data_IF_128809172945
#
_entry.id   IF_128809172945
#
_cell.length_a   1.000
_cell.length_b   1.000
_cell.length_c   1.000
_cell.angle_alpha   90.00
_cell.angle_beta   90.00
_cell.angle_gamma   90.00
#
_symmetry.space_group_name_H-M   'P 1'
#
loop_
_entity.id
_entity.type
_entity.pdbx_description
1 polymer ?
#
# COMPACT_ATOMS: atom_id res chain seq x y z
N UNK A 1 21.21 -54.04 32.46
CA UNK A 1 19.74 -54.31 32.02
C UNK A 1 19.33 -52.55 32.59
N UNK A 2 19.40 -51.32 31.54
CA UNK A 2 18.82 -50.34 31.72
C UNK A 2 18.62 -49.71 30.28
N UNK A 3 17.51 -49.46 30.37
CA UNK A 3 16.55 -49.39 29.02
C UNK A 3 15.97 -48.02 29.40
N UNK A 4 16.54 -46.28 28.86
CA UNK A 4 15.36 -45.56 29.15
C UNK A 4 15.51 -44.91 27.78
N UNK A 5 14.45 -44.96 26.75
CA UNK A 5 13.35 -43.92 26.83
C UNK A 5 14.36 -42.71 26.02
N UNK A 6 14.13 -42.84 24.87
CA UNK A 6 14.40 -41.71 23.34
C UNK A 6 13.19 -41.80 22.87
N UNK A 7 11.80 -40.98 22.98
CA UNK A 7 11.08 -40.77 22.19
C UNK A 7 10.20 -40.00 22.50
N UNK A 8 10.28 -38.21 22.48
CA UNK A 8 9.37 -37.80 22.06
C UNK A 8 10.01 -36.08 21.13
N UNK A 9 10.39 -36.34 20.19
CA UNK A 9 10.70 -34.66 19.53
C UNK A 9 10.58 -34.93 17.44
N UNK A 10 9.08 -35.39 17.49
CA UNK A 10 8.50 -35.89 15.88
C UNK A 10 7.58 -35.17 15.60
N UNK A 11 6.57 -34.38 16.32
CA UNK A 11 5.41 -34.77 16.10
C UNK A 11 5.07 -32.75 15.60
N UNK A 12 5.63 -31.62 16.04
CA UNK A 12 5.71 -30.60 15.88
C UNK A 12 6.21 -29.90 14.52
N UNK A 13 6.74 -30.59 13.65
CA UNK A 13 6.99 -30.11 12.60
C UNK A 13 6.23 -30.95 11.36
N UNK A 14 5.59 -31.47 11.41
CA UNK A 14 4.89 -32.37 10.34
C UNK A 14 3.48 -31.45 10.11
N UNK A 15 2.98 -31.23 11.32
CA UNK A 15 1.26 -30.23 11.00
C UNK A 15 1.59 -29.00 10.73
N UNK A 16 2.82 -28.17 11.16
CA UNK A 16 3.13 -27.02 10.40
C UNK A 16 3.18 -26.93 8.98
N UNK A 17 3.77 -28.10 8.55
CA UNK A 17 4.36 -28.03 7.00
C UNK A 17 2.98 -28.06 5.95
N UNK A 18 1.99 -28.28 6.82
CA UNK A 18 0.53 -28.63 5.91
C UNK A 18 -0.31 -27.63 6.13
N UNK A 19 -0.63 -26.74 6.99
CA UNK A 19 -1.25 -25.71 7.15
C UNK A 19 -0.23 -24.64 5.79
N UNK A 20 0.89 -24.39 6.11
CA UNK A 20 1.24 -23.50 5.21
C UNK A 20 1.47 -24.04 4.23
N UNK A 21 1.35 -25.13 3.52
CA UNK A 21 1.37 -25.56 2.30
C UNK A 21 -0.32 -25.13 1.90
N UNK A 22 -1.15 -25.27 2.42
CA UNK A 22 -2.62 -24.96 1.96
C UNK A 22 -2.69 -23.22 2.32
N UNK A 23 -2.32 -22.51 3.19
CA UNK A 23 -1.99 -21.40 2.71
C UNK A 23 -1.07 -20.42 1.19
N UNK A 24 -0.30 -21.12 1.22
CA UNK A 24 -0.38 -21.22 -0.75
C UNK A 24 -0.58 -21.75 -1.11
N UNK A 25 -1.99 -22.27 -1.34
CA UNK A 25 -2.99 -22.84 -2.38
C UNK A 25 -3.55 -21.74 -3.15
N UNK A 26 -2.81 -21.60 -4.49
CA UNK A 26 -3.83 -20.90 -5.27
C UNK A 26 -5.32 -20.65 -5.00
N UNK A 27 -6.15 -21.43 -5.26
CA UNK A 27 -7.28 -21.20 -5.37
C UNK A 27 -7.81 -21.03 -3.70
N UNK A 28 -7.19 -20.92 -2.24
CA UNK A 28 -7.27 -20.44 -1.41
C UNK A 28 -6.91 -18.97 -0.84
N UNK A 29 -5.83 -18.58 -1.34
CA UNK A 29 -5.94 -17.57 -1.61
C UNK A 29 -7.07 -16.22 -2.28
N UNK A 30 -6.90 -17.07 -3.55
CA UNK A 30 -8.13 -16.47 -4.47
C UNK A 30 -9.50 -16.33 -3.91
N UNK A 31 -9.86 -17.23 -3.29
CA UNK A 31 -10.97 -17.86 -2.33
C UNK A 31 -10.61 -16.30 -1.12
N UNK A 32 -9.93 -16.67 -0.07
CA UNK A 32 -9.85 -15.43 0.41
C UNK A 32 -9.57 -13.88 0.28
N UNK A 33 -9.56 -13.99 -0.95
CA UNK A 33 -9.48 -12.46 -1.38
C UNK A 33 -10.70 -12.34 -2.27
N UNK A 34 -11.91 -13.05 -2.57
CA UNK A 34 -13.45 -12.89 -2.73
C UNK A 34 -13.83 -12.44 -1.97
N UNK A 35 -14.23 -13.36 -0.54
CA UNK A 35 -14.49 -13.32 0.64
C UNK A 35 -14.58 -11.94 1.43
N UNK A 36 -13.08 -11.35 1.50
CA UNK A 36 -12.51 -10.25 2.20
C UNK A 36 -13.26 -8.87 1.04
N UNK A 37 -13.83 -9.37 -0.39
CA UNK A 37 -14.19 -8.29 -0.97
C UNK A 37 -15.59 -8.59 -0.83
N UNK A 38 -16.54 -9.70 -0.46
CA UNK A 38 -17.77 -9.84 -0.57
C UNK A 38 -18.09 -8.60 0.56
N UNK A 39 -17.30 -8.76 2.05
CA UNK A 39 -17.33 -8.40 3.24
C UNK A 39 -17.64 -7.15 3.00
N UNK A 40 -16.34 -6.84 2.81
CA UNK A 40 -16.27 -5.22 2.16
C UNK A 40 -17.04 -3.76 1.15
N UNK A 41 -17.48 -5.29 0.39
CA UNK A 41 -18.79 -4.30 -0.18
C UNK A 41 -19.98 -4.48 0.35
N UNK A 42 -20.08 -5.47 1.04
CA UNK A 42 -21.19 -5.35 2.33
C UNK A 42 -21.74 -4.68 3.41
N UNK A 43 -20.20 -3.97 3.79
CA UNK A 43 -19.97 -3.11 4.60
C UNK A 43 -19.38 -1.71 3.91
N UNK A 44 -20.33 -0.77 3.28
CA UNK A 44 -19.42 0.33 2.74
C UNK A 44 -18.93 1.43 3.34
N UNK A 45 -18.19 1.64 3.46
CA UNK A 45 -17.62 2.89 4.65
C UNK A 45 -16.77 3.93 3.47
N UNK A 46 -16.53 5.51 3.78
CA UNK A 46 -15.49 6.35 3.53
C UNK A 46 -15.30 7.40 4.83
N UNK A 47 -14.40 8.29 4.44
CA UNK A 47 -14.14 9.16 5.66
C UNK A 47 -15.11 10.44 5.44
N UNK A 48 -15.33 10.88 4.23
CA UNK A 48 -15.67 12.13 3.44
C UNK A 48 -16.97 12.22 2.59
N UNK A 49 -16.23 11.19 1.71
CA UNK A 49 -17.05 10.61 0.78
C UNK A 49 -17.09 9.29 -0.82
N UNK A 50 -18.36 8.49 -1.03
CA UNK A 50 -17.10 7.43 -1.68
C UNK A 50 -16.16 7.47 -2.23
N UNK A 51 -16.11 8.50 -3.10
CA UNK A 51 -15.04 9.19 -4.19
C UNK A 51 -13.69 9.77 -3.49
N UNK A 52 -13.50 8.99 -1.87
CA UNK A 52 -12.58 9.68 -1.50
C UNK A 52 -11.13 8.53 -1.47
N UNK A 53 -10.01 8.91 -0.38
CA UNK A 53 -8.63 7.93 -0.97
C UNK A 53 -9.04 6.89 -0.18
N UNK A 54 -10.02 6.84 0.76
CA UNK A 54 -10.17 5.49 1.79
C UNK A 54 -10.60 4.55 0.44
N UNK A 55 -11.88 4.75 -0.01
CA UNK A 55 -12.19 3.84 -1.41
C UNK A 55 -11.03 3.82 -2.60
N UNK A 56 -9.96 4.62 -2.45
CA UNK A 56 -9.28 5.19 -3.94
C UNK A 56 -8.39 3.97 -3.69
N UNK A 57 -7.69 3.80 -2.66
CA UNK A 57 -6.86 2.23 -1.57
C UNK A 57 -7.24 1.27 -1.72
N UNK A 58 -8.88 1.04 -1.60
CA UNK A 58 -9.55 0.01 -1.39
C UNK A 58 -9.39 -0.58 -2.85
N UNK A 59 -10.35 -0.05 -4.24
CA UNK A 59 -10.36 -0.33 -5.44
C UNK A 59 -9.34 -0.73 -6.13
N UNK A 60 -7.99 0.07 -5.89
CA UNK A 60 -6.95 -0.03 -5.95
C UNK A 60 -6.42 -1.57 -5.74
N UNK A 61 -6.72 -2.12 -4.83
CA UNK A 61 -6.63 -3.58 -4.41
C UNK A 61 -7.17 -4.36 -5.02
N UNK A 62 -8.67 -3.96 -5.66
CA UNK A 62 -9.92 -4.51 -6.23
C UNK A 62 -9.47 -4.69 -7.20
N UNK A 63 -8.53 -3.52 -8.35
CA UNK A 63 -8.11 -3.75 -9.24
C UNK A 63 -6.81 -4.61 -9.75
N UNK A 64 -5.81 -4.99 -8.84
CA UNK A 64 -4.86 -5.51 -9.12
C UNK A 64 -5.34 -6.69 -8.84
N UNK A 65 -6.23 -7.23 -7.92
CA UNK A 65 -7.22 -8.82 -7.52
C UNK A 65 -7.67 -8.81 -9.02
N UNK A 66 -8.16 -8.11 -9.71
CA UNK A 66 -8.62 -8.75 -11.14
C UNK A 66 -7.78 -8.54 -12.00
N UNK A 67 -6.66 -8.00 -11.94
CA UNK A 67 -5.98 -8.16 -12.85
C UNK A 67 -4.93 -9.38 -12.80
N UNK A 68 -4.88 -9.73 -11.42
CA UNK A 68 -4.21 -11.59 -11.23
C UNK A 68 -4.98 -12.17 -11.92
N UNK A 69 -5.90 -12.27 -11.17
CA UNK A 69 -7.17 -13.54 -11.25
C UNK A 69 -8.08 -13.82 -12.27
N UNK A 70 -8.27 -12.34 -13.31
CA UNK A 70 -9.43 -12.46 -14.07
C UNK A 70 -10.75 -12.33 -13.47
N UNK A 71 -10.97 -12.66 -12.69
CA UNK A 71 -12.27 -12.87 -11.62
C UNK A 71 -13.35 -12.03 -11.48
N UNK A 72 -14.46 -12.71 -12.64
CA UNK A 72 -15.58 -11.49 -12.31
C UNK A 72 -16.34 -10.52 -11.53
N UNK A 73 -15.43 -11.07 -10.23
CA UNK A 73 -16.70 -10.62 -8.91
C UNK A 73 -15.84 -9.23 -8.66
N UNK A 74 -14.64 -9.55 -9.05
CA UNK A 74 -13.49 -7.99 -9.04
C UNK A 74 -13.76 -6.95 -9.78
N UNK A 75 -14.17 -7.55 -11.08
CA UNK A 75 -14.79 -6.23 -11.95
C UNK A 75 -16.17 -6.02 -11.86
N UNK A 76 -17.06 -6.37 -11.63
CA UNK A 76 -18.23 -6.32 -11.17
C UNK A 76 -18.08 -5.28 -9.94
N UNK A 77 -17.69 -5.57 -9.21
CA UNK A 77 -17.35 -4.47 -8.03
C UNK A 77 -16.42 -2.89 -8.52
N UNK A 78 -15.63 -3.37 -9.14
CA UNK A 78 -15.42 -1.77 -10.00
C UNK A 78 -16.57 -1.14 -10.69
N UNK A 79 -16.90 -2.28 -11.98
CA UNK A 79 -17.78 -1.09 -12.63
C UNK A 79 -18.93 -0.74 -11.84
N UNK A 80 -19.58 -1.37 -10.44
CA UNK A 80 -20.46 -0.81 -9.75
C UNK A 80 -20.02 0.26 -9.35
N UNK A 81 -18.99 0.51 -8.46
CA UNK A 81 -18.03 1.33 -8.00
C UNK A 81 -18.49 3.05 -9.00
N UNK A 82 -18.12 2.60 -10.15
CA UNK A 82 -17.69 3.47 -11.32
C UNK A 82 -18.81 3.85 -11.57
N UNK A 83 -19.79 3.40 -12.01
CA UNK A 83 -21.31 3.79 -12.22
C UNK A 83 -22.04 4.65 -11.00
N UNK A 84 -21.97 4.15 -9.72
CA UNK A 84 -22.33 4.73 -9.06
C UNK A 84 -21.44 6.42 -8.01
N UNK A 85 -20.43 6.40 -8.89
CA UNK A 85 -19.60 7.38 -8.38
C UNK A 85 -19.64 8.70 -9.72
N UNK A 86 -20.37 8.50 -11.10
CA UNK A 86 -20.15 8.60 -12.46
C UNK A 86 -18.86 8.91 -13.01
N UNK A 87 -18.02 7.98 -12.79
CA UNK A 87 -16.57 8.31 -13.16
C UNK A 87 -16.20 9.40 -12.33
N UNK A 88 -16.19 9.90 -11.71
CA UNK A 88 -15.37 11.42 -11.02
C UNK A 88 -14.65 11.16 -9.65
N UNK A 89 -13.45 11.81 -9.61
CA UNK A 89 -12.96 11.69 -8.76
C UNK A 89 -13.50 12.67 -7.63
N UNK A 90 -12.41 13.03 -6.52
CA UNK A 90 -13.27 14.18 -5.88
C UNK A 90 -13.28 15.51 -6.15
N UNK A 91 -12.88 16.57 -5.13
CA UNK A 91 -13.36 17.67 -5.51
C UNK A 91 -12.34 18.67 -5.47
N UNK A 92 -11.58 18.27 -4.75
CA UNK A 92 -10.14 19.28 -3.55
C UNK A 92 -9.05 18.67 -4.82
N UNK A 93 -9.16 19.10 -6.41
CA UNK A 93 -7.99 19.68 -7.27
C UNK A 93 -7.06 20.01 -6.61
N UNK A 94 -6.37 20.45 -5.86
CA UNK A 94 -5.15 20.74 -5.12
C UNK A 94 -4.86 19.44 -3.76
N UNK A 95 -5.34 18.38 -3.65
CA UNK A 95 -5.29 17.57 -2.87
C UNK A 95 -5.53 16.00 -3.22
N UNK A 96 -3.97 15.33 -3.07
CA UNK A 96 -3.81 14.30 -3.46
C UNK A 96 -4.58 12.75 -3.16
N UNK A 97 -5.20 13.08 -2.29
CA UNK A 97 -6.33 12.29 -1.55
C UNK A 97 -7.41 11.76 -2.84
N UNK A 98 -7.91 13.29 -3.66
CA UNK A 98 -9.26 13.35 -4.24
C UNK A 98 -9.04 12.75 -5.58
N UNK A 99 -7.89 11.91 -6.08
CA UNK A 99 -7.31 11.47 -7.21
C UNK A 99 -7.57 10.12 -6.95
N UNK A 100 -6.97 9.41 -5.91
CA UNK A 100 -6.75 8.16 -5.72
C UNK A 100 -7.47 7.16 -6.26
N UNK A 101 -8.79 7.53 -6.25
CA UNK A 101 -10.13 6.44 -7.12
C UNK A 101 -10.15 6.39 -8.85
N UNK A 102 -9.31 7.37 -8.90
CA UNK A 102 -9.26 7.10 -10.56
C UNK A 102 -8.10 6.31 -10.63
N UNK A 103 -7.13 5.77 -10.42
CA UNK A 103 -6.68 4.58 -10.23
C UNK A 103 -7.69 3.31 -10.85
N UNK A 104 -8.64 2.97 -10.56
CA UNK A 104 -9.48 2.15 -10.50
C UNK A 104 -9.79 3.06 -11.69
N UNK A 105 -10.66 3.81 -12.27
CA UNK A 105 -11.10 4.79 -13.37
C UNK A 105 -10.49 3.91 -14.82
N UNK A 106 -9.24 4.41 -14.15
CA UNK A 106 -8.14 4.02 -15.62
C UNK A 106 -7.50 2.66 -16.44
N UNK A 107 -7.50 1.48 -14.74
CA UNK A 107 -7.57 0.36 -15.32
C UNK A 107 -8.97 -0.03 -15.83
N UNK A 108 -10.31 0.46 -15.49
CA UNK A 108 -11.54 -0.29 -15.86
C UNK A 108 -11.61 -0.11 -17.33
N UNK A 109 -10.67 1.33 -17.72
CA UNK A 109 -10.79 1.89 -19.15
C UNK A 109 -10.02 0.91 -20.29
N UNK A 110 -8.81 0.67 -19.05
CA UNK A 110 -7.96 -0.38 -20.09
C UNK A 110 -8.65 -1.62 -20.31
N UNK A 111 -9.16 -2.01 -19.72
CA UNK A 111 -9.81 -3.86 -19.94
C UNK A 111 -11.25 -3.42 -20.86
N UNK A 112 -11.57 -2.11 -21.37
CA UNK A 112 -13.03 -1.96 -21.99
C UNK A 112 -12.69 -0.55 -22.83
N UNK A 113 -12.07 -0.58 -23.88
CA UNK A 113 -12.58 1.19 -24.58
C UNK A 113 -14.05 1.63 -24.25
N UNK A 114 -14.16 3.07 -24.10
CA UNK A 114 -15.71 3.62 -24.07
C UNK A 114 -16.34 3.22 -23.00
N UNK A 115 -15.88 2.55 -21.95
CA UNK A 115 -17.13 1.89 -20.78
C UNK A 115 -16.48 3.29 -19.79
N UNK A 116 -15.26 4.28 -19.54
CA UNK A 116 -15.49 4.88 -18.40
C UNK A 116 -15.33 6.53 -19.01
N UNK A 117 -16.10 6.90 -18.16
CA UNK A 117 -16.04 8.66 -19.17
C UNK A 117 -14.60 9.05 -17.76
N UNK A 118 -13.33 9.16 -18.64
CA UNK A 118 -12.34 9.73 -17.95
C UNK A 118 -12.06 11.72 -17.86
N UNK A 119 -12.89 12.40 -18.70
CA UNK A 119 -12.95 13.72 -18.61
C UNK A 119 -12.66 13.90 -17.43
N UNK A 120 -13.68 13.91 -16.27
CA UNK A 120 -13.17 14.48 -14.95
C UNK A 120 -12.14 14.07 -14.46
N UNK A 121 -11.50 12.70 -14.65
CA UNK A 121 -9.98 12.09 -14.06
C UNK A 121 -8.51 13.57 -14.68
N UNK A 122 -9.06 13.51 -16.44
CA UNK A 122 -7.95 14.70 -16.90
C UNK A 122 -8.01 15.78 -16.49
N UNK A 123 -9.54 16.47 -16.11
CA UNK A 123 -9.32 17.52 -15.74
C UNK A 123 -9.22 17.61 -14.45
N UNK A 124 -9.22 16.72 -13.21
CA UNK A 124 -8.27 17.02 -12.53
C UNK A 124 -7.13 16.95 -12.26
N UNK A 125 -6.15 16.20 -13.30
CA UNK A 125 -5.18 16.36 -13.14
C UNK A 125 -4.26 17.27 -14.08
N UNK A 126 -5.10 17.69 -14.68
CA UNK A 126 -4.65 19.26 -15.48
C UNK A 126 -4.79 20.09 -14.86
N UNK A 127 -5.64 20.81 -13.70
CA UNK A 127 -5.90 21.44 -12.51
C UNK A 127 -4.76 21.20 -11.16
N UNK A 128 -4.57 20.16 -10.99
CA UNK A 128 -3.83 19.63 -9.68
C UNK A 128 -2.10 19.70 -10.34
N UNK A 129 -1.84 19.15 -11.82
CA UNK A 129 -0.36 19.64 -11.70
C UNK A 129 0.08 20.88 -12.84
N UNK A 130 -0.94 21.28 -13.55
CA UNK A 130 -0.96 22.61 -14.50
C UNK A 130 -1.42 23.99 -14.29
N UNK A 131 -2.46 24.35 -13.76
CA UNK A 131 -2.68 25.14 -13.49
C UNK A 131 -2.71 25.89 -12.37
N UNK A 132 -2.50 27.41 -12.26
CA UNK A 132 -2.30 27.74 -11.28
C UNK A 132 -2.22 27.82 -9.91
N UNK A 133 -2.29 27.48 -8.99
CA UNK A 133 -2.76 27.82 -7.55
C UNK A 133 -2.09 27.50 -6.36
N UNK A 134 -2.07 27.78 -5.17
CA UNK A 134 -1.03 28.43 -4.18
C UNK A 134 -0.59 27.11 -3.61
N UNK A 135 -1.23 26.13 -3.92
CA UNK A 135 -0.67 24.66 -2.93
C UNK A 135 0.28 23.85 -4.02
N UNK A 136 1.01 24.36 -5.08
CA UNK A 136 1.70 24.11 -6.09
C UNK A 136 3.32 24.24 -5.57
N UNK A 137 3.46 25.53 -4.64
CA UNK A 137 4.65 25.80 -4.23
C UNK A 137 4.34 25.52 -2.74
N UNK A 138 3.93 24.86 -2.25
CA UNK A 138 3.30 24.85 -0.86
C UNK A 138 2.85 26.44 -0.17
N UNK A 139 2.31 25.95 1.19
CA UNK A 139 1.96 26.96 1.75
C UNK A 139 3.13 27.94 2.80
N UNK A 140 3.74 28.92 2.93
CA UNK A 140 4.94 29.65 3.46
C UNK A 140 4.30 29.47 4.96
N UNK A 141 4.89 29.05 5.88
CA UNK A 141 4.51 29.23 7.50
C UNK A 141 3.73 28.18 8.13
N UNK A 142 3.40 27.40 7.13
CA UNK A 142 2.66 25.95 7.41
C UNK A 142 3.55 24.65 6.89
N UNK A 143 2.91 23.45 8.10
CA UNK A 143 3.15 22.27 7.37
C UNK A 143 3.10 21.75 6.24
N UNK A 144 2.11 22.36 5.10
CA UNK A 144 1.84 22.01 3.59
C UNK A 144 3.19 23.09 2.78
N UNK A 145 4.07 22.42 2.93
CA UNK A 145 5.18 23.33 2.53
C UNK A 145 5.53 22.98 1.33
N UNK A 146 4.98 21.83 0.65
CA UNK A 146 4.89 21.18 -0.79
C UNK A 146 3.17 20.77 -1.32
N UNK A 147 2.77 20.45 -2.73
CA UNK A 147 1.69 19.76 -3.30
C UNK A 147 1.88 18.55 -1.89
N UNK A 148 2.26 17.30 -2.27
CA UNK A 148 2.55 16.31 -2.01
C UNK A 148 3.06 16.53 -0.29
N UNK A 149 2.52 17.34 0.94
CA UNK A 149 3.46 17.56 2.02
C UNK A 149 3.46 16.62 2.89
N UNK A 150 2.51 15.27 2.76
CA UNK A 150 2.52 14.19 3.69
C UNK A 150 3.06 13.15 2.78
N UNK A 151 3.85 12.00 3.41
CA UNK A 151 4.33 10.39 2.89
C UNK A 151 3.15 10.13 2.09
N UNK A 152 2.06 9.99 2.51
CA UNK A 152 1.02 9.28 2.19
C UNK A 152 0.55 9.84 0.38
N UNK A 153 0.43 10.65 0.13
CA UNK A 153 0.40 11.52 -0.86
C UNK A 153 1.10 10.55 -1.94
N UNK A 154 2.44 10.02 -1.87
CA UNK A 154 2.68 9.09 -2.67
C UNK A 154 2.31 7.78 -3.14
N UNK A 155 1.04 7.27 -2.57
CA UNK A 155 0.77 6.47 -2.79
C UNK A 155 -0.75 7.05 -3.59
N UNK A 156 -1.20 7.80 -3.58
CA UNK A 156 -2.59 8.63 -4.00
C UNK A 156 -2.61 9.30 -5.07
N UNK A 157 -1.65 10.25 -5.61
CA UNK A 157 -1.40 10.72 -6.80
C UNK A 157 -0.30 9.65 -7.92
N UNK A 158 0.78 9.65 -7.34
CA UNK A 158 1.99 9.12 -8.21
C UNK A 158 1.25 7.83 -9.56
N UNK A 159 0.83 6.33 -8.86
CA UNK A 159 0.04 5.69 -9.09
C UNK A 159 -0.57 6.11 -10.35
N UNK A 160 -1.69 6.87 -10.10
CA UNK A 160 -2.63 7.46 -11.20
C UNK A 160 -2.04 8.26 -12.14
N UNK A 161 -1.11 9.03 -11.43
CA UNK A 161 0.02 9.51 -12.59
C UNK A 161 0.83 8.89 -13.94
N UNK A 162 1.26 7.67 -13.38
CA UNK A 162 2.00 6.88 -14.24
C UNK A 162 1.31 6.11 -15.01
N UNK A 163 -0.18 5.52 -14.35
CA UNK A 163 -1.45 4.96 -15.31
C UNK A 163 -1.59 5.79 -16.13
N UNK A 164 -2.09 7.10 -16.18
CA UNK A 164 -2.93 8.07 -17.06
C UNK A 164 -1.35 8.54 -18.09
N UNK A 165 -0.05 8.94 -17.89
CA UNK A 165 0.92 8.82 -18.34
C UNK A 165 0.93 7.47 -19.56
N UNK A 166 1.29 6.52 -19.39
CA UNK A 166 0.74 5.35 -20.03
C UNK A 166 -0.34 5.51 -21.14
N UNK A 167 -1.51 5.56 -20.63
CA UNK A 167 -2.95 5.93 -20.84
C UNK A 167 -2.34 6.91 -22.16
N UNK A 168 -2.08 7.96 -22.01
CA UNK A 168 -2.12 9.18 -22.72
C UNK A 168 -0.82 9.30 -24.10
N UNK A 169 0.39 8.34 -23.55
CA UNK A 169 1.38 8.01 -23.94
C UNK A 169 2.54 9.88 -24.18
N UNK A 170 2.44 10.27 -23.05
CA UNK A 170 2.97 12.06 -23.18
C UNK A 170 3.71 11.64 -21.11
N UNK A 171 4.93 11.52 -21.73
CA UNK A 171 5.75 11.34 -20.43
C UNK A 171 5.81 12.96 -19.55
N UNK A 172 5.22 14.09 -20.23
CA UNK A 172 5.36 15.48 -19.00
C UNK A 172 4.49 14.88 -18.20
N UNK A 173 3.45 14.37 -18.35
CA UNK A 173 3.16 13.68 -16.34
C UNK A 173 3.71 13.04 -15.94
N UNK A 174 4.83 12.07 -16.21
CA UNK A 174 6.02 11.71 -15.33
C UNK A 174 6.86 12.81 -14.62
N UNK A 175 7.02 13.83 -15.82
CA UNK A 175 8.00 15.10 -15.34
C UNK A 175 7.61 15.71 -14.46
N UNK A 176 6.05 16.09 -14.25
CA UNK A 176 5.50 16.77 -13.28
C UNK A 176 5.03 16.21 -12.21
N UNK A 177 5.13 14.44 -11.96
CA UNK A 177 4.82 13.64 -11.00
C UNK A 177 6.79 13.78 -10.30
N UNK A 178 7.32 13.38 -11.30
CA UNK A 178 8.80 13.35 -10.35
C UNK A 178 9.52 14.72 -9.63
N UNK A 179 8.59 16.04 -10.43
CA UNK A 179 9.59 17.36 -9.73
C UNK A 179 8.55 17.06 -7.99
N UNK A 180 7.27 17.23 -8.05
CA UNK A 180 6.61 16.97 -6.86
C UNK A 180 6.74 15.62 -5.82
N UNK A 181 7.41 14.89 -6.86
CA UNK A 181 7.79 13.50 -5.76
C UNK A 181 9.25 14.10 -5.11
N UNK A 182 10.02 14.28 -6.22
CA UNK A 182 11.49 14.97 -5.56
C UNK A 182 11.39 15.53 -4.26
N UNK A 183 10.51 16.76 -4.01
CA UNK A 183 9.96 17.72 -3.10
C UNK A 183 9.73 16.96 -2.05
N UNK A 184 9.14 16.07 -2.13
CA UNK A 184 8.79 14.91 -0.96
C UNK A 184 9.74 14.50 -0.45
N UNK A 185 10.14 13.78 -1.41
CA UNK A 185 11.47 12.76 -0.57
C UNK A 185 12.14 13.96 0.03
N UNK A 186 13.55 14.83 -0.94
CA UNK A 186 13.81 16.26 -0.19
C UNK A 186 12.92 16.38 1.48
N UNK A 187 12.07 16.47 1.71
CA UNK A 187 11.45 16.84 2.87
C UNK A 187 11.79 15.87 4.11
N UNK A 188 10.81 14.98 3.57
CA UNK A 188 10.32 13.57 4.35
C UNK A 188 10.95 12.23 4.40
N UNK A 189 12.23 12.03 3.56
CA UNK A 189 12.59 10.50 3.41
C UNK A 189 13.99 10.83 4.60
N UNK A 190 14.55 10.11 5.49
CA UNK A 190 15.36 10.43 6.24
C UNK A 190 16.46 9.04 5.22
N UNK A 191 17.48 9.68 5.30
CA UNK A 191 18.38 8.96 4.24
C UNK A 191 19.17 7.59 5.61
N UNK A 192 19.30 8.23 6.38
CA UNK A 192 19.97 7.51 7.60
C UNK A 192 19.15 5.91 8.03
N UNK A 193 18.01 6.27 8.37
CA UNK A 193 16.77 5.20 8.63
C UNK A 193 15.92 5.10 7.67
N UNK A 194 16.29 5.54 6.34
CA UNK A 194 15.77 4.60 5.50
C UNK A 194 14.04 4.63 5.16
N UNK A 195 13.78 5.58 5.56
CA UNK A 195 12.45 5.99 5.62
C UNK A 195 11.71 7.07 5.95
N UNK A 196 10.07 7.19 4.89
CA UNK A 196 9.76 8.27 5.26
C UNK A 196 8.77 8.82 6.87
N UNK A 197 9.42 10.00 6.89
CA UNK A 197 8.57 10.78 8.11
C UNK A 197 7.00 10.98 7.49
N UNK A 198 6.04 10.69 8.39
CA UNK A 198 5.05 11.10 7.77
C UNK A 198 4.28 12.36 7.32
N UNK A 199 4.69 13.47 7.88
CA UNK A 199 5.17 14.87 7.94
C UNK A 199 5.97 15.73 8.74
N UNK A 200 6.46 16.91 8.22
CA UNK A 200 7.50 17.80 8.76
C UNK A 200 7.22 17.83 10.59
N UNK A 201 6.22 17.65 11.05
CA UNK A 201 5.73 17.17 12.49
C UNK A 201 6.54 16.29 13.31
N UNK A 202 7.30 15.51 12.33
CA UNK A 202 7.81 14.19 12.76
C UNK A 202 9.07 14.30 12.25
N UNK A 203 9.50 15.35 11.85
CA UNK A 203 11.02 15.42 11.63
C UNK A 203 12.07 15.84 12.68
N UNK A 204 13.31 15.23 13.09
CA UNK A 204 14.01 15.78 14.18
C UNK A 204 14.94 17.18 13.84
N UNK A 205 15.00 17.79 14.85
CA UNK A 205 15.30 18.94 14.50
C UNK A 205 16.61 19.31 15.96
N UNK A 206 17.33 18.17 16.36
CA UNK A 206 17.43 18.02 17.51
C UNK A 206 17.34 18.97 18.63
N UNK A 207 16.15 18.89 18.65
CA UNK A 207 15.43 20.26 19.50
C UNK A 207 14.76 19.14 20.78
N UNK A 208 14.38 19.57 22.33
CA UNK A 208 13.54 18.88 23.22
C UNK A 208 12.17 18.52 22.84
N UNK A 209 11.82 19.76 22.23
CA UNK A 209 10.59 19.10 21.61
C UNK A 209 9.92 18.42 20.29
N UNK A 210 11.31 17.84 20.14
CA UNK A 210 11.11 16.12 18.62
C UNK A 210 10.51 15.78 19.14
N UNK A 211 9.13 15.19 18.48
CA UNK A 211 8.26 13.79 19.07
C UNK A 211 9.14 12.49 18.53
N UNK A 212 9.15 11.74 19.71
CA UNK A 212 9.76 9.98 20.17
C UNK A 212 8.90 9.37 20.05
N UNK A 213 9.10 8.18 19.32
CA UNK A 213 8.63 6.65 19.93
C UNK A 213 8.52 6.73 21.55
N UNK A 214 8.30 5.63 21.98
CA UNK A 214 8.27 5.39 23.53
C UNK A 214 9.45 5.15 24.29
N UNK A 215 10.27 4.51 23.28
CA UNK A 215 11.73 3.76 23.53
C UNK A 215 13.17 4.86 22.95
N UNK A 216 12.18 6.68 22.64
CA UNK A 216 12.77 7.52 22.69
C UNK A 216 13.73 7.98 20.96
N UNK A 217 13.23 6.61 20.18
CA UNK A 217 13.93 7.02 18.69
C UNK A 217 12.54 7.74 18.12
N UNK A 218 13.20 7.91 16.74
CA UNK A 218 12.38 8.50 15.63
C UNK A 218 11.31 8.22 15.20
N UNK A 219 9.61 8.66 15.07
CA UNK A 219 8.25 7.97 14.41
C UNK A 219 8.46 8.06 13.45
N UNK A 220 8.52 6.43 12.73
CA UNK A 220 8.03 5.79 11.72
C UNK A 220 7.31 5.16 11.46
N UNK A 221 5.66 5.90 10.85
CA UNK A 221 4.89 5.18 11.03
C UNK A 221 4.15 4.09 9.34
N UNK A 222 3.81 2.67 10.25
CA UNK A 222 3.81 1.58 9.46
C UNK A 222 2.93 1.85 7.90
N UNK A 223 1.88 2.36 8.11
CA UNK A 223 1.22 2.67 7.57
C UNK A 223 1.22 3.55 6.53
N UNK A 224 2.29 4.41 6.95
CA UNK A 224 2.70 6.28 6.32
C UNK A 224 3.88 5.41 5.09
N UNK A 225 4.46 4.66 5.66
CA UNK A 225 5.86 3.73 4.76
C UNK A 225 5.23 2.93 4.18
N UNK A 226 3.89 2.27 4.48
CA UNK A 226 3.60 1.18 3.36
C UNK A 226 2.69 1.69 2.25
N UNK A 227 2.59 2.92 2.44
CA UNK A 227 1.36 3.81 1.09
C UNK A 227 3.23 4.31 0.27
N UNK A 228 4.22 4.65 0.77
CA UNK A 228 4.89 4.87 -0.16
C UNK A 228 5.56 3.64 -0.63
N UNK A 229 6.44 2.66 -0.56
CA UNK A 229 6.34 1.54 -0.62
C UNK A 229 5.62 0.56 -1.77
N UNK A 230 4.30 0.90 -1.46
CA UNK A 230 2.99 0.34 -2.11
C UNK A 230 3.06 1.17 -3.12
N UNK A 231 3.09 2.34 -3.46
CA UNK A 231 2.79 3.64 -4.70
C UNK A 231 4.46 3.36 -5.14
N UNK A 232 5.62 2.94 -5.04
CA UNK A 232 6.60 2.61 -5.61
C UNK A 232 6.79 1.85 -6.50
N UNK A 233 5.87 0.55 -5.99
CA UNK A 233 5.86 -0.70 -7.01
C UNK A 233 4.65 -0.29 -7.58
N UNK A 234 3.62 0.11 -7.90
CA UNK A 234 2.58 0.67 -8.63
C UNK A 234 3.00 1.45 -9.72
N UNK A 235 3.98 2.33 -9.43
CA UNK A 235 4.51 3.56 -10.08
C UNK A 235 5.67 2.41 -11.06
N UNK A 236 6.21 1.92 -10.97
CA UNK A 236 7.46 0.79 -11.61
C UNK A 236 6.63 0.12 -12.20
N UNK A 237 5.18 -0.39 -12.17
CA UNK A 237 4.52 -1.48 -13.13
C UNK A 237 4.32 -1.12 -14.40
N UNK A 238 3.95 0.64 -13.96
CA UNK A 238 3.54 1.01 -15.40
C UNK A 238 4.63 2.24 -15.83
N UNK A 239 5.76 2.58 -15.29
CA UNK A 239 6.32 3.57 -16.03
C UNK A 239 7.70 3.03 -17.19
N UNK A 240 7.79 3.60 -18.47
CA UNK A 240 8.58 3.31 -19.24
C UNK A 240 10.11 2.60 -18.58
N UNK A 241 10.32 1.58 -19.06
CA UNK A 241 11.69 1.13 -18.57
C UNK A 241 12.86 2.06 -18.83
N UNK A 242 12.93 3.13 -20.00
CA UNK A 242 13.84 3.95 -20.11
C UNK A 242 13.07 5.47 -20.21
N UNK A 243 12.54 5.88 -18.70
CA UNK A 243 12.58 6.95 -18.53
C UNK A 243 13.41 7.46 -17.62
N UNK A 244 14.04 8.97 -17.78
CA UNK A 244 15.32 9.81 -17.55
C UNK A 244 15.25 9.21 -16.07
N UNK A 245 14.37 9.08 -15.41
CA UNK A 245 14.34 9.18 -14.19
C UNK A 245 14.09 7.55 -13.47
N UNK A 246 13.65 6.94 -14.00
CA UNK A 246 13.41 5.54 -13.41
C UNK A 246 14.38 5.12 -12.19
N UNK A 247 15.57 5.28 -12.47
CA UNK A 247 16.36 4.49 -11.78
C UNK A 247 16.51 5.57 -10.16
N UNK A 248 16.13 6.87 -10.19
CA UNK A 248 15.73 6.93 -8.61
C UNK A 248 14.55 6.49 -7.83
N UNK A 249 13.61 6.08 -9.00
CA UNK A 249 12.14 5.35 -7.90
C UNK A 249 12.54 3.64 -7.78
N UNK A 250 13.66 3.03 -8.58
CA UNK A 250 14.18 1.70 -8.25
C UNK A 250 15.32 1.91 -7.38
N UNK A 251 16.29 2.74 -6.93
CA UNK A 251 16.79 2.36 -5.44
C UNK A 251 15.91 3.17 -4.29
N UNK A 252 15.26 4.01 -4.61
CA UNK A 252 14.46 4.21 -3.53
C UNK A 252 13.63 3.14 -2.95
N UNK A 253 13.18 2.40 -3.76
CA UNK A 253 12.02 1.49 -3.58
C UNK A 253 13.01 0.28 -3.17
N UNK A 254 14.51 0.19 -3.30
CA UNK A 254 15.44 -0.82 -3.06
C UNK A 254 15.69 -0.56 -1.45
N UNK A 255 15.69 0.83 -1.19
CA UNK A 255 16.59 1.23 -0.06
C UNK A 255 15.28 0.89 0.77
N UNK A 256 14.21 1.19 0.93
CA UNK A 256 13.00 1.57 1.78
C UNK A 256 12.70 -0.16 1.85
N UNK A 257 12.58 -1.40 0.79
CA UNK A 257 12.50 -2.64 1.10
C UNK A 257 13.55 -3.20 2.10
N UNK A 258 14.74 -2.92 1.55
CA UNK A 258 16.00 -3.59 2.99
C UNK A 258 15.60 -3.12 4.05
N UNK A 259 15.25 -1.88 4.38
CA UNK A 259 15.03 -1.24 5.63
C UNK A 259 13.81 -2.27 6.30
N UNK A 260 12.66 -2.36 5.49
CA UNK A 260 11.39 -2.90 5.94
C UNK A 260 11.80 -4.70 6.10
N UNK A 261 12.12 -5.20 5.53
CA UNK A 261 13.21 -6.01 5.22
C UNK A 261 13.47 -6.15 7.20
N UNK A 262 14.50 -5.86 7.59
CA UNK A 262 15.04 -5.52 8.53
C UNK A 262 14.27 -5.06 9.80
N UNK A 263 13.15 -4.80 9.37
CA UNK A 263 12.23 -4.19 10.88
C UNK A 263 10.83 -5.43 10.71
N UNK A 264 11.08 -6.12 10.08
CA UNK A 264 10.10 -7.08 10.17
C UNK A 264 9.92 -8.06 11.46
N UNK A 265 8.77 -7.86 12.13
CA UNK A 265 8.95 -8.94 13.95
C UNK A 265 8.71 -10.29 13.37
N UNK A 266 9.23 -11.18 14.18
CA UNK A 266 9.24 -12.88 14.54
C UNK A 266 7.66 -13.40 13.89
N UNK A 267 7.04 -12.52 14.26
CA UNK A 267 5.18 -13.20 14.01
C UNK A 267 5.19 -12.97 12.48
N UNK A 268 5.52 -12.21 11.67
CA UNK A 268 5.39 -11.93 10.41
C UNK A 268 4.43 -10.38 10.01
N UNK A 269 3.75 -9.77 11.22
CA UNK A 269 3.47 -8.51 10.52
C UNK A 269 3.91 -7.26 12.03
N UNK A 270 4.22 -5.96 10.47
CA UNK A 270 4.90 -5.11 11.04
C UNK A 270 3.69 -4.52 12.10
N UNK A 271 4.06 -3.19 13.36
CA UNK A 271 3.18 -3.22 14.12
C UNK A 271 2.82 -1.43 13.87
N UNK A 272 2.48 -0.87 13.88
CA UNK A 272 1.97 0.66 13.48
C UNK A 272 3.25 1.78 13.92
N UNK A 273 4.44 1.56 14.69
CA UNK A 273 5.41 1.71 15.08
C UNK A 273 6.58 0.98 14.65
N UNK A 274 7.41 1.46 13.26
CA UNK A 274 8.50 0.73 12.89
C UNK A 274 9.60 0.38 13.96
N UNK A 275 10.05 1.80 14.27
CA UNK A 275 11.12 1.71 15.31
C UNK A 275 11.02 1.16 16.80
N UNK A 276 9.91 1.03 17.11
CA UNK A 276 9.02 0.95 18.55
C UNK A 276 7.96 -0.31 18.24
N UNK A 277 8.35 -1.33 17.76
CA UNK A 277 6.99 -2.20 17.99
C UNK A 277 7.13 -3.05 19.07
N UNK A 278 7.91 -2.73 20.42
CA UNK A 278 7.18 -3.44 21.53
C UNK A 278 6.55 -2.48 22.29
N UNK A 279 6.21 -1.21 21.68
CA UNK A 279 4.88 -0.48 22.28
C UNK A 279 3.44 -1.07 21.63
N UNK A 280 3.28 -1.71 20.61
CA UNK A 280 1.94 -2.77 20.74
C UNK A 280 2.18 -4.05 20.41
N UNK A 281 0.80 -4.66 21.29
CA UNK A 281 1.28 -6.01 21.85
C UNK A 281 0.49 -7.32 20.81
N UNK A 282 -0.07 -6.48 19.31
CA UNK A 282 0.20 -7.27 17.86
C UNK A 282 0.03 -6.59 17.15
N UNK A 283 0.93 -7.09 15.60
CA UNK A 283 0.92 -6.13 14.51
C UNK A 283 -0.38 -5.79 13.52
N UNK A 284 -0.17 -4.92 12.91
CA UNK A 284 -0.91 -3.98 12.16
C UNK A 284 -1.23 -4.69 10.65
N UNK A 285 -2.01 -4.49 10.54
CA UNK A 285 -2.72 -5.38 8.94
C UNK A 285 -2.09 -4.62 7.60
N UNK A 286 -2.64 -3.18 7.66
CA UNK A 286 -2.51 -2.44 6.80
C UNK A 286 -1.14 -2.13 6.22
N UNK A 287 -0.62 -1.54 7.09
CA UNK A 287 0.95 -1.34 6.74
C UNK A 287 2.01 -2.52 6.64
N UNK A 288 1.25 -3.75 7.60
CA UNK A 288 1.64 -4.79 6.54
C UNK A 288 1.43 -5.13 5.01
N UNK A 289 -0.05 -5.49 5.24
CA UNK A 289 -0.40 -5.78 3.58
C UNK A 289 0.12 -4.90 2.72
N UNK A 290 0.53 -3.35 2.90
CA UNK A 290 1.91 -2.84 1.60
C UNK A 290 2.88 -3.41 1.90
N UNK A 291 3.51 -3.54 2.66
CA UNK A 291 4.97 -4.63 2.63
C UNK A 291 4.85 -5.45 1.91
N UNK A 292 4.17 -6.03 2.33
CA UNK A 292 3.63 -8.08 1.89
C UNK A 292 3.55 -7.79 0.32
N UNK A 293 2.64 -7.00 -0.26
CA UNK A 293 2.80 -6.41 -1.64
C UNK A 293 3.59 -5.96 -2.47
N UNK A 294 4.49 -4.75 -1.67
CA UNK A 294 5.38 -4.00 -2.39
C UNK A 294 6.70 -5.30 -2.60
N UNK A 295 6.92 -6.06 -1.14
CA UNK A 295 8.31 -6.61 -1.40
C UNK A 295 7.82 -8.18 -2.16
N UNK A 296 6.62 -8.98 -2.16
CA UNK A 296 6.51 -9.85 -3.22
C UNK A 296 6.71 -9.17 -4.71
N UNK A 297 5.83 -7.48 -5.26
CA UNK A 297 6.35 -7.21 -6.33
C UNK A 297 7.15 -7.43 -6.67
N UNK A 298 8.33 -6.90 -5.83
CA UNK A 298 9.50 -7.08 -6.13
C UNK A 298 10.40 -8.12 -6.69
N UNK A 299 10.28 -8.99 -5.95
CA UNK A 299 10.81 -10.51 -6.16
C UNK A 299 10.05 -10.90 -7.28
N UNK A 300 8.78 -10.86 -7.71
CA UNK A 300 8.10 -10.68 -9.05
C UNK A 300 8.66 -10.73 -10.07
N UNK A 301 9.23 -9.25 -9.81
CA UNK A 301 9.40 -8.24 -11.43
C UNK A 301 11.17 -8.77 -11.04
N UNK A 302 11.86 -9.24 -10.43
CA UNK A 302 13.27 -9.41 -10.30
C UNK A 302 14.42 -8.34 -9.71
N UNK A 303 13.43 -7.61 -9.18
CA UNK A 303 13.95 -6.03 -8.46
C UNK A 303 14.60 -6.52 -7.25
N UNK A 304 13.66 -7.17 -6.39
CA UNK A 304 14.41 -7.70 -5.12
C UNK A 304 14.84 -9.39 -5.35
N UNK A 305 16.24 -9.85 -4.71
CA UNK A 305 16.30 -11.27 -4.41
C UNK A 305 15.37 -12.08 -3.80
N UNK A 306 15.04 -12.92 -4.80
CA UNK A 306 14.71 -14.41 -4.41
C UNK A 306 14.89 -15.07 -2.68
N UNK A 307 16.01 -15.25 -3.07
CA UNK A 307 16.32 -16.08 -1.28
C UNK A 307 15.87 -15.49 -0.16
N UNK A 308 16.61 -13.93 -0.46
CA UNK A 308 16.58 -12.95 0.55
C UNK A 308 15.20 -12.73 1.26
N UNK A 309 14.25 -12.03 0.11
CA UNK A 309 12.72 -11.77 0.15
C UNK A 309 11.65 -12.43 0.93
N UNK A 310 11.69 -13.52 -0.11
CA UNK A 310 10.89 -14.83 -0.28
C UNK A 310 10.19 -14.85 1.15
N UNK A 311 11.24 -15.46 2.09
CA UNK A 311 10.71 -16.28 3.55
C UNK A 311 10.25 -14.74 3.91
N UNK A 312 10.36 -13.22 3.76
CA UNK A 312 9.57 -12.41 4.74
C UNK A 312 8.17 -12.21 3.93
N UNK A 313 7.77 -12.15 2.60
CA UNK A 313 6.87 -12.53 2.02
C UNK A 313 5.77 -13.52 2.05
N UNK A 314 6.21 -14.73 2.47
CA UNK A 314 5.60 -15.57 2.89
C UNK A 314 4.88 -15.97 4.51
N UNK A 315 6.30 -15.56 5.39
CA UNK A 315 6.06 -14.74 6.92
C UNK A 315 4.58 -14.11 6.62
N UNK A 316 4.90 -12.59 5.97
CA UNK A 316 3.70 -11.56 6.10
C UNK A 316 2.51 -12.11 5.88
N UNK A 317 2.25 -12.52 4.54
CA UNK A 317 1.23 -13.64 4.09
C UNK A 317 0.29 -14.32 4.97
N UNK A 318 0.95 -15.59 5.95
CA UNK A 318 0.64 -16.29 6.31
C UNK A 318 0.17 -15.11 7.78
N UNK A 319 0.31 -14.06 8.43
CA UNK A 319 0.42 -13.49 9.21
C UNK A 319 -0.89 -12.74 8.87
N UNK A 320 -0.96 -11.81 7.69
CA UNK A 320 -2.57 -11.17 7.24
C UNK A 320 -3.09 -12.44 7.27
N UNK A 321 -3.31 -13.58 6.71
CA UNK A 321 -4.67 -14.48 6.26
C UNK A 321 -4.59 -14.59 7.74
N UNK A 322 -4.59 -14.84 8.47
CA UNK A 322 -4.54 -15.57 10.21
C UNK A 322 -5.23 -13.92 10.93
N UNK A 323 -5.24 -12.58 10.03
CA UNK A 323 -6.00 -11.90 10.59
C UNK A 323 -7.58 -11.76 9.93
N UNK A 324 -8.27 -12.38 8.94
CA UNK A 324 -9.19 -12.54 8.25
C UNK A 324 -9.87 -13.60 9.18
N UNK A 325 -11.29 -12.95 9.30
CA UNK A 325 -12.33 -13.61 10.02
C UNK A 325 -13.58 -14.22 9.02
N UNK A 326 -14.16 -15.61 9.72
CA UNK A 326 -14.54 -16.51 9.06
C UNK A 326 -15.37 -16.10 7.85
N UNK A 327 -16.11 -14.61 8.38
CA UNK A 327 -16.90 -14.02 7.48
C UNK A 327 -16.68 -12.85 6.30
N UNK A 328 -14.85 -13.03 6.48
CA UNK A 328 -13.88 -12.82 4.75
C UNK A 328 -13.43 -11.48 5.49
N UNK A 329 -14.52 -10.90 6.77
CA UNK A 329 -13.90 -9.89 7.39
C UNK A 329 -12.15 -9.26 7.82
N UNK A 330 -11.24 -8.01 7.49
CA UNK A 330 -9.95 -7.86 7.46
C UNK A 330 -9.97 -7.03 8.95
N UNK A 331 -9.34 -8.11 9.88
CA UNK A 331 -9.02 -7.25 11.25
C UNK A 331 -7.80 -7.06 11.58
N UNK A 332 -7.55 -6.05 12.85
CA UNK A 332 -6.64 -5.85 13.07
C UNK A 332 -5.98 -4.47 11.95
N UNK A 333 -7.02 -3.88 11.70
CA UNK A 333 -6.65 -2.72 10.76
C UNK A 333 -6.65 -1.47 11.80
N UNK A 334 -5.36 -0.65 11.83
CA UNK A 334 -5.58 0.75 12.58
C UNK A 334 -7.00 1.77 12.14
N UNK A 335 -7.72 2.48 12.65
CA UNK A 335 -8.13 3.36 12.18
C UNK A 335 -7.61 4.57 11.21
N UNK A 336 -8.22 5.15 10.29
CA UNK A 336 -7.47 6.57 9.75
C UNK A 336 -7.11 7.26 10.87
N UNK A 337 -6.10 7.83 10.28
CA UNK A 337 -4.60 8.35 11.60
C UNK A 337 -3.60 8.84 10.91
N UNK A 338 -2.93 9.66 11.14
CA UNK A 338 -1.34 10.18 10.79
C UNK A 338 0.00 9.79 11.43
N UNK A 339 -0.39 9.04 12.20
CA UNK A 339 0.25 8.31 13.90
C UNK A 339 0.38 7.02 14.25
N UNK A 340 1.11 6.23 14.36
CA UNK A 340 1.07 5.10 15.27
C UNK A 340 -0.01 5.09 16.19
N UNK A 341 -0.81 4.07 16.29
CA UNK A 341 -1.96 3.90 16.79
C UNK A 341 -2.58 2.79 17.13
N UNK A 342 -2.98 2.03 18.40
CA UNK A 342 -3.83 0.79 18.17
C UNK A 342 -4.32 0.38 17.23
N UNK A 343 -4.80 -0.97 17.19
CA UNK A 343 -6.12 -1.63 16.75
C UNK A 343 -5.99 -2.63 17.27
N UNK A 344 -7.15 -3.43 16.78
CA UNK A 344 -8.01 -4.40 18.00
C UNK A 344 -8.24 -5.81 17.00
N UNK A 345 -8.67 -7.05 16.68
CA UNK A 345 -9.77 -8.05 15.87
C UNK A 345 -10.45 -7.77 15.37
N UNK A 346 -11.17 -6.98 15.28
CA UNK A 346 -12.31 -6.11 14.94
C UNK A 346 -12.74 -4.89 14.52
N UNK A 347 -11.23 -4.16 14.46
CA UNK A 347 -10.97 -3.29 13.54
C UNK A 347 -10.54 -3.27 12.71
N UNK A 348 -11.62 -2.27 11.17
CA UNK A 348 -11.32 -2.68 9.95
C UNK A 348 -12.16 -1.57 9.28
N UNK A 349 -11.06 -1.06 7.90
CA UNK A 349 -11.40 -0.69 7.16
C UNK A 349 -11.62 -0.93 6.03
N UNK A 350 -12.00 0.13 4.59
CA UNK A 350 -12.01 -0.44 2.99
C UNK A 350 -10.40 -0.03 2.10
N UNK A 351 -9.47 0.87 2.84
CA UNK A 351 -8.37 0.53 2.60
C UNK A 351 -7.77 -0.61 2.99
N UNK A 352 -8.06 -0.98 4.44
CA UNK A 352 -7.10 -2.11 4.86
C UNK A 352 -7.36 -3.31 3.57
N UNK A 353 -8.83 -3.32 3.64
CA UNK A 353 -8.97 -5.12 2.71
C UNK A 353 -8.48 -4.60 1.43
N UNK A 354 -8.08 -2.84 0.96
CA UNK A 354 -7.36 -3.02 -0.30
C UNK A 354 -5.91 -3.63 -0.46
N UNK A 355 -5.41 -3.21 0.69
CA UNK A 355 -3.53 -3.44 1.09
C UNK A 355 -4.11 -5.22 1.37
N UNK A 356 -5.15 -5.44 2.05
CA UNK A 356 -5.03 -7.42 1.66
C UNK A 356 -4.93 -8.03 0.22
N UNK A 357 -5.89 -7.57 -0.66
CA UNK A 357 -6.28 -7.94 -2.02
C UNK A 357 -4.77 -7.45 -2.73
N UNK A 358 -3.74 -6.44 -2.29
CA UNK A 358 -2.75 -6.19 -2.98
C UNK A 358 -2.01 -7.22 -2.62
N UNK A 359 -1.79 -7.48 -1.58
CA UNK A 359 -0.70 -8.72 -0.89
C UNK A 359 -1.11 -10.43 -1.67
N UNK A 360 -2.28 -10.25 -1.63
CA UNK A 360 -2.70 -11.59 -1.77
C UNK A 360 -2.44 -11.76 -4.04
N UNK A 361 -2.69 -10.44 -4.79
CA UNK A 361 -2.70 -10.33 -5.80
C UNK A 361 -0.93 -10.84 -6.37
N UNK A 362 -0.25 -10.66 -5.76
CA UNK A 362 1.12 -10.66 -5.97
C UNK A 362 1.99 -12.02 -5.23
N UNK A 363 1.03 -12.27 -4.46
CA UNK A 363 1.59 -13.61 -3.62
C UNK A 363 1.07 -14.70 -4.45
N UNK A 364 -0.15 -15.09 -4.78
CA UNK A 364 -0.31 -15.51 -6.12
C UNK A 364 0.30 -15.75 -7.21
N UNK A 365 1.16 -14.77 -7.56
CA UNK A 365 2.20 -15.09 -8.77
C UNK A 365 3.71 -15.70 -8.40
N UNK A 366 3.93 -15.99 -7.19
CA UNK A 366 4.85 -16.53 -6.54
C UNK A 366 4.54 -18.22 -6.81
N UNK A 367 5.98 -18.50 -7.50
CA UNK A 367 6.37 -19.56 -7.99
C UNK A 367 6.94 -20.47 -6.92
N UNK A 368 6.45 -21.18 -6.45
CA UNK A 368 7.31 -21.69 -5.12
C UNK A 368 8.32 -22.84 -5.92
#
# INVERSE_FOLDING_TARGET
>A
MKKSILTLVTVFTLFNCSVAQEIFDTSKIEQAMVEALEWQEAHPIYAVDPTDWTNGAYYTGVARAHQETSNQTFIAALKTMGHRNAWKPFNRFFHADDIAISYAYIYINSTRKDLVNLEPTDTFIQQHLFDPHPWREGIKGKDMQTLWWWCDALFMAPPVLASYAKLKNDEKYLDEMHKYYKQTYDLLYDKEEQLFARDVRFLWEGKPSDKKGENGKKIFWSRGNGWVIGGLALVLDDMPKDYKHRAFYENLYKEMAAKILALQPEDGLWRTSLLSPESFNHGEVSGSGFFTFALAWGVNNGMLDKDTYLPSVKKGWIALAKCQHENGMIGWVQNIGFDPRPADANSWQNYGTGAFLLAGSEVLKLKN
#
